data_IF_331795709293
#
_entry.id   IF_331795709293
#
_cell.length_a   1.000
_cell.length_b   1.000
_cell.length_c   1.000
_cell.angle_alpha   90.00
_cell.angle_beta   90.00
_cell.angle_gamma   90.00
#
_symmetry.space_group_name_H-M   'P 1'
#
loop_
_entity.id
_entity.type
_entity.pdbx_description
1 polymer ?
#
# COMPACT_ATOMS: atom_id res chain seq x y z
N UNK A 1 2.33 -5.31 65.64
CA UNK A 1 2.63 -4.73 64.25
C UNK A 1 4.29 -4.30 63.87
N UNK A 2 3.80 -5.93 63.36
CA UNK A 2 5.83 -6.34 62.93
C UNK A 2 5.27 -7.14 61.91
N UNK A 3 4.36 -7.80 61.44
CA UNK A 3 4.52 -8.03 59.78
C UNK A 3 3.71 -7.25 59.16
N UNK A 4 3.22 -5.87 58.91
CA UNK A 4 3.07 -5.03 57.82
C UNK A 4 3.98 -4.61 57.21
N UNK A 5 5.44 -4.56 57.23
CA UNK A 5 6.55 -4.72 56.30
C UNK A 5 6.69 -5.61 55.75
N UNK A 6 6.65 -6.54 56.05
CA UNK A 6 6.82 -8.24 55.20
C UNK A 6 6.16 -8.15 53.36
N UNK A 7 4.63 -8.01 54.12
CA UNK A 7 3.74 -8.19 52.96
C UNK A 7 3.88 -6.86 52.00
N UNK A 8 4.36 -5.61 52.37
CA UNK A 8 4.87 -4.64 51.51
C UNK A 8 5.72 -4.81 50.31
N UNK A 9 6.59 -5.04 51.06
CA UNK A 9 7.86 -6.10 50.69
C UNK A 9 8.05 -7.26 49.58
N UNK A 10 7.10 -7.83 49.67
CA UNK A 10 6.69 -8.80 48.98
C UNK A 10 5.84 -8.27 47.74
N UNK A 11 5.06 -7.32 47.95
CA UNK A 11 4.27 -6.24 47.03
C UNK A 11 5.20 -5.65 45.90
N UNK A 12 6.28 -5.14 46.77
CA UNK A 12 6.97 -4.67 45.86
C UNK A 12 8.02 -5.42 44.71
N UNK A 13 8.22 -6.58 45.62
CA UNK A 13 8.86 -7.78 45.05
C UNK A 13 8.13 -7.84 43.73
N UNK A 14 7.20 -8.68 43.64
CA UNK A 14 6.17 -9.28 43.02
C UNK A 14 5.78 -7.96 41.47
N UNK A 15 5.95 -6.65 41.90
CA UNK A 15 5.78 -5.19 41.43
C UNK A 15 6.82 -5.24 40.60
N UNK A 16 8.45 -5.47 40.66
CA UNK A 16 9.61 -5.06 40.07
C UNK A 16 9.85 -6.54 39.13
N UNK A 17 9.52 -7.49 39.12
CA UNK A 17 9.35 -8.42 38.25
C UNK A 17 8.82 -8.63 37.31
N UNK A 18 7.21 -7.55 36.71
CA UNK A 18 6.75 -7.14 35.91
C UNK A 18 6.92 -6.05 34.92
N UNK A 19 7.38 -5.37 35.45
CA UNK A 19 7.86 -4.18 34.96
C UNK A 19 9.34 -4.08 33.88
N UNK A 20 9.65 -5.46 34.02
CA UNK A 20 11.13 -5.59 33.38
C UNK A 20 11.35 -6.14 32.13
N UNK A 21 9.82 -6.67 31.94
CA UNK A 21 9.55 -7.33 30.59
C UNK A 21 8.93 -7.08 28.87
N UNK A 22 8.65 -5.46 29.22
CA UNK A 22 8.08 -4.87 27.97
C UNK A 22 9.35 -4.48 27.13
N UNK A 23 9.35 -5.07 26.20
CA UNK A 23 10.36 -4.23 25.20
C UNK A 23 10.82 -3.11 24.89
N UNK A 24 11.48 -2.09 25.36
CA UNK A 24 11.10 -0.74 24.79
C UNK A 24 11.63 -0.47 23.78
N UNK A 25 10.96 0.22 22.97
CA UNK A 25 11.11 0.82 21.60
C UNK A 25 12.04 -0.08 21.12
N UNK A 26 11.29 -1.69 20.40
CA UNK A 26 12.11 -2.19 19.19
C UNK A 26 12.43 -1.29 18.21
N UNK A 27 13.30 -0.68 17.09
CA UNK A 27 13.63 -0.06 15.58
C UNK A 27 12.00 -1.20 15.23
N UNK A 28 11.32 -0.41 14.87
CA UNK A 28 10.81 -0.95 13.72
C UNK A 28 11.02 -0.39 12.27
N UNK A 29 11.30 -1.50 11.55
CA UNK A 29 11.63 -1.12 9.68
C UNK A 29 10.73 -1.48 9.13
N UNK A 30 10.19 -0.55 7.75
CA UNK A 30 9.59 -1.00 6.76
C UNK A 30 9.97 -1.98 5.92
N UNK A 31 9.70 -2.71 5.74
CA UNK A 31 10.51 -4.14 5.02
C UNK A 31 9.17 -4.77 3.80
N UNK A 32 9.86 -5.07 2.96
CA UNK A 32 9.02 -5.96 2.04
C UNK A 32 10.02 -7.47 2.40
N UNK A 33 9.37 -8.52 2.52
CA UNK A 33 10.01 -9.77 2.53
C UNK A 33 9.40 -11.01 1.67
N UNK A 34 10.40 -11.11 0.89
CA UNK A 34 10.22 -12.32 -0.29
C UNK A 34 10.97 -13.62 -0.19
N UNK A 35 10.61 -14.21 -0.94
CA UNK A 35 10.77 -15.88 -0.65
C UNK A 35 10.69 -16.48 -1.83
N UNK A 36 11.66 -17.60 -2.51
CA UNK A 36 11.62 -18.63 -3.48
C UNK A 36 10.16 -18.76 -3.64
N UNK A 37 9.89 -19.38 -5.16
CA UNK A 37 8.26 -19.08 -6.37
C UNK A 37 7.67 -20.68 -5.38
N UNK A 38 8.67 -21.43 -5.11
CA UNK A 38 8.15 -22.77 -4.30
C UNK A 38 7.84 -22.79 -2.50
N UNK A 39 8.11 -21.83 -2.27
CA UNK A 39 7.76 -21.31 -0.98
C UNK A 39 6.59 -21.98 -0.29
N UNK A 40 5.88 -23.14 0.30
CA UNK A 40 5.10 -23.43 1.05
C UNK A 40 4.06 -22.06 1.73
N UNK A 41 3.21 -21.83 1.39
CA UNK A 41 2.32 -21.51 1.84
C UNK A 41 1.99 -20.88 3.51
N UNK A 42 2.58 -22.44 4.07
CA UNK A 42 2.52 -22.33 5.43
C UNK A 42 3.42 -21.83 6.32
N UNK A 43 4.40 -21.83 5.28
CA UNK A 43 6.07 -21.07 5.68
C UNK A 43 5.41 -19.32 5.80
N UNK A 44 5.05 -18.87 4.66
CA UNK A 44 4.86 -17.39 4.69
C UNK A 44 3.85 -16.99 5.86
N UNK A 45 3.02 -17.84 6.06
CA UNK A 45 1.91 -17.77 7.19
C UNK A 45 2.20 -17.60 8.27
N UNK A 46 3.87 -18.53 8.46
CA UNK A 46 4.11 -18.84 10.25
C UNK A 46 5.65 -17.62 9.98
N UNK A 47 5.65 -16.95 9.35
CA UNK A 47 6.68 -15.68 9.08
C UNK A 47 5.43 -14.98 9.44
N UNK A 48 4.84 -14.44 8.78
CA UNK A 48 3.42 -13.37 9.22
C UNK A 48 2.96 -13.18 10.41
N UNK A 49 2.60 -14.65 11.08
CA UNK A 49 2.33 -14.87 12.27
C UNK A 49 3.49 -14.33 13.13
N UNK A 50 4.57 -14.14 13.04
CA UNK A 50 5.77 -14.19 14.17
C UNK A 50 6.32 -12.95 14.28
N UNK A 51 5.23 -11.92 13.03
CA UNK A 51 5.79 -10.28 12.81
C UNK A 51 4.65 -10.16 13.83
N UNK A 52 3.43 -10.31 13.64
CA UNK A 52 1.90 -9.93 14.28
C UNK A 52 2.30 -10.37 15.92
N UNK A 53 2.50 -11.49 15.72
CA UNK A 53 3.49 -12.21 17.26
C UNK A 53 4.42 -11.14 18.54
N UNK A 54 5.07 -10.24 17.50
CA UNK A 54 5.79 -9.66 17.99
C UNK A 54 5.74 -7.97 17.91
N UNK A 55 4.33 -8.27 17.81
CA UNK A 55 3.54 -6.78 17.32
C UNK A 55 3.56 -5.78 16.30
N UNK A 56 4.33 -6.45 14.86
CA UNK A 56 4.21 -5.49 13.54
C UNK A 56 3.22 -5.84 13.12
N UNK A 57 2.95 -5.25 12.02
CA UNK A 57 2.10 -5.03 11.03
C UNK A 57 2.15 -5.26 9.66
N UNK A 58 1.50 -6.60 8.81
CA UNK A 58 1.70 -6.39 7.56
C UNK A 58 0.86 -5.49 6.65
N UNK A 59 1.28 -5.00 6.11
CA UNK A 59 1.25 -3.99 5.47
C UNK A 59 0.51 -4.06 3.82
N UNK A 60 1.01 -5.12 3.38
CA UNK A 60 0.35 -5.84 1.82
C UNK A 60 1.06 -7.19 1.86
N UNK A 61 -0.06 -8.49 1.22
CA UNK A 61 0.57 -9.48 1.13
C UNK A 61 0.20 -9.42 -1.04
N UNK A 62 1.54 -9.54 -1.26
CA UNK A 62 1.70 -9.77 -2.70
C UNK A 62 0.82 -11.20 -3.64
N UNK A 63 0.36 -10.69 -4.78
CA UNK A 63 -0.24 -12.01 -5.43
C UNK A 63 0.63 -12.30 -6.61
N UNK A 64 1.85 -11.69 -6.99
CA UNK A 64 2.64 -12.04 -7.97
C UNK A 64 3.92 -12.15 -7.99
N UNK A 65 4.40 -12.29 -6.62
CA UNK A 65 5.91 -12.73 -5.51
C UNK A 65 5.07 -13.44 -4.33
N UNK A 66 6.15 -14.80 -3.72
CA UNK A 66 5.96 -14.97 -2.62
C UNK A 66 6.64 -14.31 -1.38
N UNK A 67 5.99 -13.26 -1.05
CA UNK A 67 6.00 -12.45 0.03
C UNK A 67 4.97 -11.63 0.31
N UNK A 68 5.83 -10.39 1.28
CA UNK A 68 4.28 -9.34 2.03
C UNK A 68 5.66 -8.44 2.53
N UNK A 69 4.48 -7.12 2.15
CA UNK A 69 5.29 -5.79 2.73
C UNK A 69 4.92 -5.66 4.81
N UNK A 70 5.80 -5.28 5.18
CA UNK A 70 5.48 -5.63 6.99
C UNK A 70 6.07 -4.01 7.26
N UNK A 71 5.71 -3.44 8.66
CA UNK A 71 6.34 -2.77 9.42
C UNK A 71 6.60 -3.47 10.65
N UNK A 72 7.47 -4.40 10.88
CA UNK A 72 8.32 -5.18 11.84
C UNK A 72 9.96 -4.40 12.60
N UNK A 73 9.49 -5.33 14.00
CA UNK A 73 10.84 -5.02 14.75
C UNK A 73 12.02 -5.70 14.13
N UNK A 74 13.19 -5.45 14.38
CA UNK A 74 14.71 -5.45 13.71
C UNK A 74 14.81 -7.16 14.05
N UNK A 75 14.46 -7.31 15.62
CA UNK A 75 14.63 -8.57 16.05
C UNK A 75 13.69 -9.86 15.46
N UNK A 76 12.63 -9.51 15.14
CA UNK A 76 11.93 -10.64 14.52
C UNK A 76 12.26 -10.76 12.87
N UNK A 77 12.76 -10.15 12.00
CA UNK A 77 13.32 -10.46 10.99
C UNK A 77 14.82 -11.00 10.79
N UNK A 78 15.52 -11.18 11.79
CA UNK A 78 16.46 -11.71 12.15
C UNK A 78 16.12 -13.23 12.50
N UNK A 79 15.13 -13.24 13.39
CA UNK A 79 14.15 -14.52 13.26
C UNK A 79 14.00 -15.63 12.21
N UNK A 80 12.91 -14.66 11.31
CA UNK A 80 12.41 -14.86 10.19
C UNK A 80 13.71 -15.74 8.85
N UNK A 81 14.95 -14.97 9.10
CA UNK A 81 16.10 -15.17 8.05
C UNK A 81 16.42 -16.84 8.47
N UNK A 82 16.36 -17.58 9.65
CA UNK A 82 16.32 -18.49 10.16
C UNK A 82 15.51 -19.28 10.41
N UNK A 83 14.09 -18.87 10.07
CA UNK A 83 12.78 -20.29 9.80
C UNK A 83 13.46 -20.89 9.21
N UNK A 84 13.96 -21.01 7.60
CA UNK A 84 13.98 -22.25 7.14
C UNK A 84 15.09 -22.54 6.17
N UNK A 85 16.03 -23.31 6.09
CA UNK A 85 17.30 -23.16 5.57
C UNK A 85 16.83 -23.52 4.25
N UNK A 86 16.05 -24.21 3.74
CA UNK A 86 15.65 -24.50 2.39
C UNK A 86 14.54 -23.59 1.75
N UNK A 87 14.25 -22.34 2.38
CA UNK A 87 13.66 -21.50 1.77
C UNK A 87 13.78 -19.77 2.72
N UNK A 88 15.44 -19.30 2.17
CA UNK A 88 15.22 -18.24 2.95
C UNK A 88 14.69 -17.05 1.89
N UNK A 89 14.07 -16.04 2.92
CA UNK A 89 13.96 -15.01 2.75
C UNK A 89 15.25 -14.53 1.93
N UNK A 90 14.53 -13.38 1.40
CA UNK A 90 15.27 -11.72 1.17
C UNK A 90 14.24 -10.45 2.00
N UNK A 91 15.25 -9.72 2.25
CA UNK A 91 14.34 -9.28 3.33
C UNK A 91 14.98 -7.33 2.70
N UNK A 92 14.49 -6.74 2.40
CA UNK A 92 14.53 -5.29 1.60
C UNK A 92 13.83 -3.98 2.38
N UNK A 93 14.51 -2.92 2.62
CA UNK A 93 13.88 -1.71 2.95
C UNK A 93 12.89 -1.16 2.32
N UNK A 94 11.84 -1.21 2.56
CA UNK A 94 10.53 -0.12 1.88
C UNK A 94 11.10 1.00 1.89
N UNK A 95 11.15 1.66 0.55
CA UNK A 95 11.75 2.75 0.49
C UNK A 95 10.78 3.44 -0.04
N UNK A 96 10.21 5.35 -0.10
CA UNK A 96 9.80 6.01 -0.89
C UNK A 96 10.17 6.64 -2.06
N UNK A 97 9.29 6.12 -3.18
CA UNK A 97 10.15 6.66 -4.83
C UNK A 97 8.96 7.99 -4.99
N UNK A 98 10.42 8.63 -5.56
CA UNK A 98 9.71 10.28 -6.07
C UNK A 98 9.22 10.27 -7.22
N UNK A 99 8.57 10.95 -8.09
CA UNK A 99 8.63 11.56 -9.64
C UNK A 99 9.48 12.37 -9.78
N UNK A 100 10.31 12.15 -10.34
CA UNK A 100 11.70 13.36 -10.98
C UNK A 100 11.02 14.01 -11.79
N UNK A 101 10.26 15.27 -11.45
CA UNK A 101 9.27 16.77 -12.27
C UNK A 101 10.36 17.88 -12.66
N UNK A 102 10.90 16.66 -14.08
CA UNK A 102 12.06 17.96 -14.72
C UNK A 102 11.76 18.21 -15.85
N UNK A 103 10.42 18.96 -16.21
CA UNK A 103 10.16 19.09 -17.32
C UNK A 103 10.24 20.50 -17.20
N UNK A 104 11.46 21.23 -17.90
CA UNK A 104 11.57 22.25 -18.39
C UNK A 104 10.94 22.32 -19.52
N UNK A 105 10.19 23.18 -19.58
CA UNK A 105 9.07 23.94 -20.80
C UNK A 105 9.83 24.82 -21.43
N UNK A 106 11.19 25.28 -21.60
CA UNK A 106 11.18 26.60 -22.34
C UNK A 106 9.97 26.75 -23.31
N UNK A 107 9.15 27.46 -23.03
CA UNK A 107 8.00 27.82 -24.09
C UNK A 107 8.89 28.37 -25.01
N UNK A 108 8.76 27.87 -26.13
CA UNK A 108 8.79 28.04 -27.37
C UNK A 108 7.96 29.42 -27.77
N UNK A 109 8.10 30.71 -27.20
CA UNK A 109 6.76 31.79 -27.84
C UNK A 109 6.99 31.42 -29.50
N UNK A 110 6.15 30.28 -29.51
CA UNK A 110 5.55 29.85 -31.16
C UNK A 110 4.93 31.68 -31.54
N UNK A 111 5.28 32.53 -32.40
CA UNK A 111 5.07 33.58 -33.07
C UNK A 111 3.91 33.03 -33.74
N UNK A 112 2.95 33.75 -33.41
CA UNK A 112 1.78 33.62 -34.17
C UNK A 112 1.64 33.86 -35.58
N UNK A 113 1.40 33.15 -35.93
CA UNK A 113 1.54 33.01 -37.57
C UNK A 113 0.54 33.16 -37.91
N UNK A 114 -0.56 34.21 -37.95
CA UNK A 114 -1.82 34.27 -38.56
C UNK A 114 -1.84 34.14 -39.88
N UNK A 115 -2.15 32.73 -40.13
CA UNK A 115 -2.95 32.10 -41.15
C UNK A 115 -4.39 31.91 -41.20
N UNK A 116 -5.10 32.57 -42.14
CA UNK A 116 -6.78 33.05 -42.48
C UNK A 116 -7.37 31.68 -42.14
N UNK A 117 -8.33 31.29 -41.75
CA UNK A 117 -9.46 30.84 -42.12
C UNK A 117 -9.31 29.20 -43.04
N UNK A 118 -9.47 28.25 -42.46
CA UNK A 118 -10.00 27.25 -42.53
C UNK A 118 -11.23 26.52 -41.88
N UNK A 119 -12.21 26.99 -42.57
CA UNK A 119 -13.49 26.60 -42.01
C UNK A 119 -14.18 25.08 -42.12
N UNK A 120 -13.90 24.32 -40.79
CA UNK A 120 -14.16 22.99 -40.49
C UNK A 120 -15.08 22.76 -40.92
N UNK A 121 -15.36 22.55 -41.60
CA UNK A 121 -17.09 21.76 -42.61
C UNK A 121 -17.32 19.87 -41.64
N UNK A 122 -18.02 20.38 -40.92
CA UNK A 122 -18.25 18.86 -40.31
C UNK A 122 -18.64 18.20 -40.93
N UNK A 123 -18.74 17.13 -42.09
CA UNK A 123 -19.19 16.34 -42.54
C UNK A 123 -20.55 15.10 -41.74
N UNK A 124 -21.68 15.41 -42.17
CA UNK A 124 -22.59 14.97 -41.84
C UNK A 124 -22.24 13.67 -41.06
N UNK A 125 -22.03 13.35 -39.60
CA UNK A 125 -22.21 11.67 -39.19
C UNK A 125 -24.29 12.07 -39.12
N UNK A 126 -24.71 10.67 -39.34
CA UNK A 126 -26.51 10.92 -39.58
C UNK A 126 -25.95 10.29 -37.65
N UNK A 127 -26.98 11.00 -37.05
CA UNK A 127 -27.53 10.39 -35.79
C UNK A 127 -27.34 11.03 -34.61
N UNK A 128 -26.72 11.97 -34.08
CA UNK A 128 -26.76 12.76 -33.07
C UNK A 128 -27.29 13.99 -32.88
N UNK A 129 -28.26 14.23 -32.31
CA UNK A 129 -28.48 15.60 -32.15
C UNK A 129 -28.21 15.98 -30.37
N UNK A 130 -27.10 17.00 -30.90
CA UNK A 130 -26.66 17.51 -29.54
C UNK A 130 -27.53 18.58 -29.25
N UNK A 131 -28.71 18.23 -28.33
CA UNK A 131 -29.61 19.27 -27.44
C UNK A 131 -28.62 20.50 -26.64
N UNK A 132 -27.37 21.21 -26.43
CA UNK A 132 -27.00 22.11 -25.88
C UNK A 132 -28.15 22.47 -24.97
N UNK A 133 -28.31 22.31 -23.86
CA UNK A 133 -29.45 23.21 -22.49
C UNK A 133 -28.32 23.10 -21.72
N UNK A 134 -27.75 24.76 -21.35
CA UNK A 134 -27.07 25.39 -20.44
C UNK A 134 -28.00 25.21 -19.39
N UNK A 135 -27.51 24.65 -18.64
CA UNK A 135 -28.02 24.97 -16.90
C UNK A 135 -26.74 25.17 -15.89
N UNK A 136 -27.10 25.88 -15.46
CA UNK A 136 -26.06 26.70 -14.39
C UNK A 136 -25.53 25.55 -13.02
N UNK A 137 -24.28 25.42 -13.06
CA UNK A 137 -23.45 24.59 -12.22
C UNK A 137 -23.89 23.22 -11.65
N UNK A 138 -22.91 22.58 -12.42
CA UNK A 138 -22.84 20.89 -12.47
C UNK A 138 -22.59 20.20 -13.11
N UNK A 139 -21.74 19.70 -13.94
CA UNK A 139 -21.42 18.73 -15.13
C UNK A 139 -20.74 17.62 -14.88
N UNK A 140 -22.34 17.07 -14.95
CA UNK A 140 -22.22 15.50 -14.90
C UNK A 140 -22.79 14.70 -15.73
N UNK A 141 -21.85 13.83 -16.27
CA UNK A 141 -21.92 13.06 -17.82
C UNK A 141 -22.45 11.84 -17.24
N UNK A 142 -24.31 12.06 -17.75
CA UNK A 142 -24.68 10.99 -17.58
C UNK A 142 -24.82 9.60 -18.56
N UNK A 143 -24.22 8.59 -18.72
CA UNK A 143 -24.57 7.52 -19.69
C UNK A 143 -25.65 7.24 -19.45
N UNK A 144 -26.75 7.31 -20.67
CA UNK A 144 -27.65 6.43 -20.54
C UNK A 144 -27.89 4.96 -21.41
N UNK A 145 -27.74 3.47 -20.22
CA UNK A 145 -27.14 2.52 -21.25
C UNK A 145 -28.49 1.89 -20.89
N UNK A 146 -29.17 2.07 -22.04
CA UNK A 146 -30.63 1.36 -22.59
C UNK A 146 -30.33 1.04 -23.78
N UNK A 147 -29.75 -0.21 -24.33
CA UNK A 147 -29.82 -1.26 -25.40
C UNK A 147 -29.28 -2.53 -25.63
N UNK A 148 -29.61 -3.10 -24.93
CA UNK A 148 -29.10 -4.59 -25.86
C UNK A 148 -30.27 -5.30 -25.49
N UNK A 149 -30.88 -5.57 -26.60
CA UNK A 149 -31.75 -6.59 -26.89
C UNK A 149 -32.51 -6.35 -28.88
N UNK A 150 -31.75 -7.23 -30.00
CA UNK A 150 -32.18 -7.94 -30.88
C UNK A 150 -30.92 -7.67 -32.01
N UNK A 151 -30.71 -8.92 -32.70
CA UNK A 151 -31.73 -9.92 -33.07
C UNK A 151 -30.66 -11.10 -33.55
N UNK A 152 -31.65 -12.44 -33.74
CA UNK A 152 -31.47 -13.57 -33.92
C UNK A 152 -31.51 -13.46 -35.66
N UNK A 153 -30.82 -13.57 -36.23
CA UNK A 153 -30.99 -15.04 -37.87
C UNK A 153 -29.82 -15.54 -38.07
#
# INVERSE_FOLDING_TARGET
MKFFGFGLLLCLYAQLLTVLGSPQGAEEENVVISYPDDTPSSLLQQAMDMITDAGGIITHEYSIIRGFAAVAPEYVLSSITTLSPDFQPVIEQDGVVSINDSHDWSEEEDEADAEEDEEFYLEDLPGIMKTMQRHDDNAEVVYDTEAVTAGHS
#
